data_IF_538512740814
#
_entry.id   IF_538512740814
#
_cell.length_a   1.000
_cell.length_b   1.000
_cell.length_c   1.000
_cell.angle_alpha   90.00
_cell.angle_beta   90.00
_cell.angle_gamma   90.00
#
_symmetry.space_group_name_H-M   'P 1'
#
loop_
_entity.id
_entity.type
_entity.pdbx_description
1 polymer ?
#
# COMPACT_ATOMS: atom_id res chain seq x y z
N UNK A 1 -24.22 -3.39 -7.39
CA UNK A 1 -23.04 -2.30 -7.27
C UNK A 1 -22.48 -1.69 -5.87
N UNK A 2 -23.29 -2.46 -4.83
CA UNK A 2 -23.29 -1.97 -3.18
C UNK A 2 -21.76 -1.99 -2.51
N UNK A 3 -21.44 -3.65 -3.07
CA UNK A 3 -20.01 -4.11 -2.50
C UNK A 3 -18.50 -3.20 -2.98
N UNK A 4 -18.91 -2.50 -4.25
CA UNK A 4 -17.70 -2.17 -5.22
C UNK A 4 -17.60 -0.55 -4.59
N UNK A 5 -18.47 0.36 -4.22
CA UNK A 5 -18.21 1.37 -3.84
C UNK A 5 -17.97 1.80 -2.69
N UNK A 6 -17.68 1.20 -1.75
CA UNK A 6 -16.70 1.14 -0.44
C UNK A 6 -15.54 1.27 -0.82
N UNK A 7 -14.78 0.19 -0.94
CA UNK A 7 -13.52 0.05 -1.18
C UNK A 7 -13.17 0.94 -2.42
N UNK A 8 -13.66 1.37 -3.75
CA UNK A 8 -13.55 1.91 -4.81
C UNK A 8 -13.15 3.67 -4.11
N UNK A 9 -13.99 3.95 -2.87
CA UNK A 9 -14.05 5.34 -2.14
C UNK A 9 -12.73 5.51 -1.44
N UNK A 10 -12.95 4.28 -0.85
CA UNK A 10 -11.50 4.02 0.10
C UNK A 10 -10.29 4.64 -0.21
N UNK A 11 -10.39 3.49 -1.32
CA UNK A 11 -8.69 3.70 -2.42
C UNK A 11 -8.75 5.05 -2.90
N UNK A 12 -9.71 5.64 -3.19
CA UNK A 12 -9.90 7.28 -4.01
C UNK A 12 -9.44 8.36 -2.97
N UNK A 13 -9.88 8.30 -1.74
CA UNK A 13 -9.28 8.56 -0.56
C UNK A 13 -8.38 8.83 0.17
N UNK A 14 -7.66 7.33 -0.22
CA UNK A 14 -6.41 6.80 -0.06
C UNK A 14 -5.31 7.86 -0.65
N UNK A 15 -5.42 7.80 -2.20
CA UNK A 15 -4.50 8.07 -3.13
C UNK A 15 -4.53 9.52 -3.30
N UNK A 16 -5.96 10.28 -2.99
CA UNK A 16 -5.84 11.86 -2.90
C UNK A 16 -5.16 12.14 -1.52
N UNK A 17 -5.42 11.44 -0.30
CA UNK A 17 -4.73 11.95 0.76
C UNK A 17 -3.48 11.87 0.58
N UNK A 18 -2.95 10.92 0.30
CA UNK A 18 -1.22 10.70 -0.46
C UNK A 18 -0.81 11.73 -1.38
N UNK A 19 -1.77 11.89 -2.15
CA UNK A 19 -1.43 12.95 -3.16
C UNK A 19 -1.13 14.37 -2.85
N UNK A 20 -1.96 14.78 -1.48
CA UNK A 20 -1.81 15.53 -0.50
C UNK A 20 -0.66 15.89 0.20
N UNK A 21 -0.85 15.07 1.22
CA UNK A 21 0.49 15.06 1.88
C UNK A 21 2.03 14.91 1.27
N UNK A 22 2.34 14.33 -0.09
CA UNK A 22 3.43 14.29 -0.58
C UNK A 22 3.88 15.62 -1.19
N UNK A 23 2.80 16.20 -1.93
CA UNK A 23 2.54 17.95 -2.81
C UNK A 23 2.93 18.91 -1.24
N UNK A 24 2.16 18.67 -0.22
CA UNK A 24 2.83 19.89 0.99
C UNK A 24 4.24 19.60 1.16
N UNK A 25 4.43 18.32 1.18
CA UNK A 25 6.11 17.64 2.09
C UNK A 25 6.95 18.48 0.85
N UNK A 26 6.56 17.90 -0.34
CA UNK A 26 7.59 18.93 -1.56
C UNK A 26 7.93 20.00 -2.29
N UNK A 27 6.53 21.00 -1.73
CA UNK A 27 6.81 22.44 -2.05
C UNK A 27 5.53 22.57 -3.46
N UNK A 28 5.47 21.17 -4.24
CA UNK A 28 4.68 21.53 -5.67
C UNK A 28 3.96 20.25 -5.58
N UNK A 29 3.11 20.31 -6.74
CA UNK A 29 2.25 19.30 -7.18
C UNK A 29 3.20 18.11 -7.67
N UNK A 30 2.56 16.84 -6.70
CA UNK A 30 3.45 15.77 -6.97
C UNK A 30 2.67 14.47 -7.47
N UNK A 31 2.56 14.10 -8.51
CA UNK A 31 1.49 12.86 -9.12
C UNK A 31 1.91 11.91 -9.30
N UNK A 32 3.28 12.13 -9.33
CA UNK A 32 4.59 10.47 -9.53
C UNK A 32 4.12 9.44 -8.51
N UNK A 33 3.68 10.00 -6.94
CA UNK A 33 3.27 9.09 -5.88
C UNK A 33 1.74 8.63 -6.46
N UNK A 34 1.06 8.65 -7.16
CA UNK A 34 0.15 7.37 -7.97
C UNK A 34 0.70 6.58 -8.16
N UNK A 35 1.92 6.17 -9.17
CA UNK A 35 2.71 5.36 -9.62
C UNK A 35 3.63 4.66 -8.72
N UNK A 36 3.71 5.08 -7.44
CA UNK A 36 5.06 4.85 -6.40
C UNK A 36 3.83 4.26 -5.48
N UNK A 37 4.71 2.48 -5.33
CA UNK A 37 4.23 1.74 -3.77
C UNK A 37 4.92 2.24 -2.56
N UNK A 38 4.03 2.48 -1.73
CA UNK A 38 4.49 2.90 -0.28
C UNK A 38 4.31 4.38 -0.16
N UNK A 39 4.18 4.70 1.16
CA UNK A 39 3.59 5.78 1.79
C UNK A 39 1.99 5.67 2.26
N UNK A 40 2.08 6.76 3.18
CA UNK A 40 0.89 7.25 4.22
C UNK A 40 -0.10 7.59 3.55
N UNK A 41 -1.56 7.72 3.57
CA UNK A 41 -2.11 5.84 3.62
C UNK A 41 -1.81 4.90 2.58
N UNK A 42 -1.93 3.50 3.60
CA UNK A 42 -1.77 2.19 2.55
C UNK A 42 -3.17 2.48 1.36
N UNK A 43 -3.01 2.41 0.17
CA UNK A 43 -4.10 2.42 -0.51
C UNK A 43 -4.83 0.85 -0.60
N UNK A 44 -3.99 -0.19 -0.31
CA UNK A 44 -3.97 -1.97 -0.52
C UNK A 44 -4.62 -2.15 0.31
N UNK A 45 -4.55 -1.44 1.67
CA UNK A 45 -5.50 -1.76 3.10
C UNK A 45 -6.64 -1.21 3.26
N UNK A 46 -6.70 0.47 2.55
CA UNK A 46 -7.83 0.99 2.04
C UNK A 46 -8.79 0.19 1.43
N UNK A 47 -8.79 -0.59 0.50
CA UNK A 47 -9.38 -1.14 -0.86
C UNK A 47 -10.06 -2.38 -0.21
N UNK A 48 -8.61 -3.49 0.41
CA UNK A 48 -9.38 -4.76 1.07
C UNK A 48 -9.96 -4.46 2.17
N UNK A 49 -9.71 -3.43 2.79
CA UNK A 49 -10.84 -3.29 4.14
C UNK A 49 -11.96 -2.68 4.11
N UNK A 50 -12.12 -1.77 3.11
CA UNK A 50 -13.42 -1.79 2.77
C UNK A 50 -14.34 -1.94 1.83
N UNK A 51 -13.76 -3.31 1.78
CA UNK A 51 -14.60 -4.69 0.36
C UNK A 51 -15.01 -5.55 1.64
N UNK A 52 -14.00 -5.74 2.81
CA UNK A 52 -14.75 -6.42 3.70
C UNK A 52 -15.78 -6.22 5.00
N UNK A 53 -15.37 -4.72 5.09
CA UNK A 53 -16.61 -4.03 5.74
C UNK A 53 -17.66 -4.03 4.77
N UNK A 54 -17.55 -3.85 3.75
CA UNK A 54 -18.97 -4.01 2.93
C UNK A 54 -19.86 -4.93 3.30
N UNK A 55 -18.97 -6.41 2.73
CA UNK A 55 -19.59 -7.49 2.73
C UNK A 55 -19.46 -7.95 4.05
N UNK A 56 -19.10 -7.64 5.32
CA UNK A 56 -19.67 -7.47 6.42
C UNK A 56 -21.28 -7.18 6.72
N UNK A 57 -21.29 -5.63 6.87
CA UNK A 57 -22.47 -4.83 6.26
C UNK A 57 -23.58 -5.36 6.19
N UNK A 58 -23.70 -6.40 4.30
CA UNK A 58 -24.65 -6.20 3.60
C UNK A 58 -24.91 -7.91 3.51
N UNK A 59 -23.75 -8.85 3.71
CA UNK A 59 -23.66 -10.20 3.44
C UNK A 59 -23.49 -10.85 4.92
N UNK A 60 -23.16 -10.30 6.01
CA UNK A 60 -23.29 -10.20 7.10
C UNK A 60 -21.89 -10.98 7.56
N UNK A 61 -21.29 -11.09 9.27
CA UNK A 61 -20.44 -11.48 9.39
C UNK A 61 -19.83 -13.22 9.74
N UNK A 62 -20.97 -13.50 9.45
CA UNK A 62 -21.46 -14.97 10.05
C UNK A 62 -21.03 -15.53 8.29
N UNK A 63 -20.92 -15.15 7.26
CA UNK A 63 -20.62 -15.04 5.52
C UNK A 63 -19.86 -15.61 5.53
N UNK A 64 -19.54 -16.86 4.42
CA UNK A 64 -18.55 -17.28 4.08
C UNK A 64 -17.36 -16.39 2.92
N UNK A 65 -18.78 -15.44 1.93
CA UNK A 65 -17.67 -14.19 2.19
C UNK A 65 -16.66 -13.80 2.55
N UNK A 66 -17.29 -12.76 3.61
CA UNK A 66 -16.79 -12.17 4.99
C UNK A 66 -15.15 -12.64 5.35
N UNK A 67 -15.65 -14.45 5.38
CA UNK A 67 -14.05 -14.71 6.22
C UNK A 67 -13.03 -15.10 4.95
N UNK A 68 -13.88 -14.97 3.64
CA UNK A 68 -12.79 -15.21 2.69
C UNK A 68 -11.80 -13.57 2.35
N UNK A 69 -13.43 -12.67 2.83
CA UNK A 69 -12.30 -11.58 2.39
C UNK A 69 -11.55 -11.04 3.68
N UNK A 70 -11.92 -11.27 4.98
CA UNK A 70 -11.13 -11.12 5.95
C UNK A 70 -9.58 -11.55 6.03
N UNK A 71 -10.44 -12.95 5.39
CA UNK A 71 -8.36 -13.90 5.61
C UNK A 71 -7.87 -13.16 4.25
N UNK A 72 -8.21 -13.15 3.04
CA UNK A 72 -7.76 -12.08 1.71
C UNK A 72 -7.04 -10.48 2.26
N UNK A 73 -7.64 -9.79 2.76
CA UNK A 73 -7.30 -8.62 3.70
C UNK A 73 -6.26 -8.71 4.22
N UNK A 74 -5.94 -9.61 5.20
CA UNK A 74 -4.99 -10.09 6.18
C UNK A 74 -3.68 -10.18 5.10
N UNK A 75 -4.06 -11.29 3.99
CA UNK A 75 -2.82 -11.96 3.29
C UNK A 75 -1.96 -10.19 2.43
N UNK A 76 -3.32 -9.88 2.36
CA UNK A 76 -2.96 -8.26 1.34
C UNK A 76 -2.45 -7.27 2.29
N UNK A 77 -2.29 -6.94 3.38
CA UNK A 77 -1.54 -6.43 4.17
C UNK A 77 -0.73 -6.61 4.94
N UNK A 78 -0.24 -8.18 5.13
CA UNK A 78 0.93 -8.68 5.29
C UNK A 78 1.66 -8.45 4.45
N UNK A 79 1.34 -8.91 3.01
CA UNK A 79 2.65 -8.45 2.27
C UNK A 79 2.70 -7.41 1.75
N UNK A 80 1.90 -6.06 1.83
CA UNK A 80 2.43 -4.42 1.87
C UNK A 80 3.15 -4.27 2.90
N UNK A 81 3.05 -4.78 4.02
CA UNK A 81 4.35 -4.15 5.03
C UNK A 81 5.66 -5.20 5.69
N UNK A 82 5.72 -6.50 4.60
CA UNK A 82 6.46 -7.74 5.19
C UNK A 82 7.43 -7.72 3.51
N UNK A 83 6.58 -7.98 2.91
CA UNK A 83 7.62 -8.67 1.52
C UNK A 83 8.34 -7.60 0.77
N UNK A 84 7.48 -7.02 0.60
CA UNK A 84 7.82 -5.84 -0.21
C UNK A 84 9.40 -4.67 0.38
N UNK A 85 8.93 -5.00 1.83
CA UNK A 85 10.42 -4.39 2.82
C UNK A 85 11.31 -5.28 2.47
N UNK A 86 11.08 -6.07 2.69
CA UNK A 86 12.48 -6.79 2.59
C UNK A 86 13.24 -7.11 1.16
N UNK A 87 12.04 -7.23 -0.04
CA UNK A 87 12.70 -6.84 -1.39
C UNK A 87 13.55 -5.48 -1.18
N UNK A 88 13.11 -4.57 -0.89
CA UNK A 88 14.28 -3.02 -0.52
C UNK A 88 15.00 -3.37 -0.22
N UNK A 89 14.76 -3.71 1.09
CA UNK A 89 16.32 -4.06 1.90
C UNK A 89 17.47 -5.03 0.88
N UNK A 90 16.54 -6.26 0.24
CA UNK A 90 18.06 -6.92 -0.70
C UNK A 90 18.33 -6.10 -1.85
N UNK A 91 17.43 -5.01 -2.32
CA UNK A 91 18.03 -4.32 -3.10
C UNK A 91 19.41 -3.50 -2.61
N UNK A 92 18.48 -2.71 -1.85
CA UNK A 92 20.23 -1.74 -1.28
C UNK A 92 21.57 -2.60 -0.83
N UNK A 93 21.07 -4.22 -0.45
CA UNK A 93 22.43 -4.51 -0.08
C UNK A 93 23.42 -5.08 -1.79
N UNK A 94 21.98 -5.26 -2.40
CA UNK A 94 22.80 -5.41 -4.15
C UNK A 94 23.55 -4.10 -4.41
N UNK A 95 22.45 -3.01 -4.54
CA UNK A 95 23.34 -2.01 -4.42
C UNK A 95 24.81 -1.63 -4.31
N UNK A 96 24.89 -1.92 -2.99
CA UNK A 96 25.49 -1.15 -1.96
C UNK A 96 26.88 -2.46 -2.82
N UNK A 97 27.02 -3.75 -2.88
CA UNK A 97 27.69 -4.76 -3.27
C UNK A 97 28.56 -4.15 -4.75
N UNK A 98 27.37 -3.82 -5.82
CA UNK A 98 27.38 -3.43 -7.34
C UNK A 98 28.58 -1.99 -6.79
N UNK A 99 28.14 -0.86 -6.28
CA UNK A 99 29.00 0.11 -5.40
C UNK A 99 30.51 -0.13 -5.22
N UNK A 100 30.64 -1.40 -4.82
CA UNK A 100 32.17 -1.96 -3.98
C UNK A 100 32.64 -2.34 -5.36
N UNK A 101 32.51 -3.16 -6.13
CA UNK A 101 32.69 -3.93 -7.40
C UNK A 101 33.22 -2.88 -8.37
N UNK A 102 32.14 -1.69 -8.37
CA UNK A 102 32.63 -0.58 -9.96
C UNK A 102 33.19 0.53 -9.51
N UNK A 103 33.70 0.54 -8.34
CA UNK A 103 34.94 1.13 -7.62
C UNK A 103 36.23 0.45 -7.77
N UNK A 104 35.92 -0.68 -8.19
CA UNK A 104 37.48 -1.39 -8.21
C UNK A 104 37.45 -1.90 -10.01
N UNK A 105 36.44 -1.51 -10.30
CA UNK A 105 36.85 -2.29 -12.30
C UNK A 105 36.50 -0.92 -13.32
N UNK A 106 35.64 0.34 -12.55
CA UNK A 106 35.63 1.51 -13.65
C UNK A 106 34.39 0.87 -14.68
N UNK A 107 33.25 -0.14 -14.41
CA UNK A 107 31.90 -0.27 -15.04
C UNK A 107 30.41 0.50 -15.00
N UNK A 108 29.68 0.68 -15.70
CA UNK A 108 28.83 2.06 -15.88
C UNK A 108 27.77 1.22 -14.64
N UNK A 109 27.22 1.69 -13.54
CA UNK A 109 26.39 1.67 -12.99
C UNK A 109 24.39 1.54 -13.18
N UNK A 110 23.85 0.48 -13.74
CA UNK A 110 22.80 0.32 -12.74
C UNK A 110 22.40 -0.17 -12.21
N UNK A 111 21.41 1.14 -11.16
CA UNK A 111 20.99 0.83 -9.43
C UNK A 111 19.49 0.40 -9.80
N UNK A 112 19.52 -0.85 -8.89
CA UNK A 112 18.12 -1.04 -9.11
C UNK A 112 17.02 -0.58 -7.81
N UNK A 113 15.94 -0.63 -8.08
CA UNK A 113 15.20 0.33 -7.81
C UNK A 113 15.05 -0.28 -5.94
N UNK A 114 15.13 0.64 -5.22
CA UNK A 114 14.61 0.03 -3.76
C UNK A 114 13.30 0.65 -3.35
N UNK A 115 12.86 -0.54 -3.29
CA UNK A 115 11.41 -0.63 -3.29
C UNK A 115 11.41 -0.37 -1.64
N UNK A 116 10.59 0.67 -1.24
CA UNK A 116 10.23 0.92 -0.27
C UNK A 116 9.12 0.31 0.31
N UNK A 117 8.55 -0.76 1.11
CA UNK A 117 7.60 -0.98 1.20
C UNK A 117 6.91 -0.47 2.42
N UNK A 118 5.88 -0.28 2.40
CA UNK A 118 4.48 0.26 3.58
C UNK A 118 5.08 -0.12 4.64
N UNK A 119 5.01 0.85 5.79
CA UNK A 119 4.97 0.97 7.08
C UNK A 119 3.84 0.11 8.15
N UNK A 120 3.75 -0.65 8.64
CA UNK A 120 2.72 -1.27 10.15
C UNK A 120 1.48 -0.13 10.14
N UNK A 121 2.23 1.16 10.22
CA UNK A 121 1.06 2.46 10.54
C UNK A 121 0.81 2.68 9.55
N UNK A 122 1.53 2.67 8.05
CA UNK A 122 0.98 2.91 6.97
C UNK A 122 -0.41 2.18 6.42
N UNK A 123 -0.23 0.77 6.61
CA UNK A 123 -0.71 -0.68 6.43
C UNK A 123 -2.35 -0.26 7.13
N UNK A 124 -2.10 0.14 8.78
CA UNK A 124 -3.12 0.08 9.60
C UNK A 124 -3.71 1.28 9.61
N UNK A 125 -3.51 2.61 9.42
CA UNK A 125 -4.28 3.98 8.83
C UNK A 125 -4.79 3.60 7.79
N UNK A 126 -4.35 2.83 6.28
CA UNK A 126 -5.18 2.15 5.47
C UNK A 126 -6.18 1.69 5.92
N UNK A 127 -5.72 0.58 6.50
CA UNK A 127 -7.08 0.14 6.95
C UNK A 127 -8.32 0.46 7.33
N UNK A 128 -8.02 1.08 8.65
CA UNK A 128 -8.76 2.19 9.27
C UNK A 128 -9.62 2.89 8.51
N UNK A 129 -8.70 3.82 6.99
CA UNK A 129 -9.80 4.19 6.00
C UNK A 129 -10.71 3.39 5.56
N UNK A 130 -10.84 1.92 5.26
CA UNK A 130 -11.41 1.24 4.74
C UNK A 130 -12.17 0.79 5.32
N UNK A 131 -12.19 0.31 6.60
CA UNK A 131 -13.24 0.35 7.82
C UNK A 131 -14.34 0.99 7.57
N UNK A 132 -13.83 2.43 7.90
CA UNK A 132 -14.29 3.79 7.77
C UNK A 132 -15.38 3.98 6.47
N UNK A 133 -15.04 4.38 5.34
CA UNK A 133 -15.66 3.55 4.29
C UNK A 133 -16.78 2.98 3.95
N UNK A 134 -16.37 1.59 4.61
CA UNK A 134 -17.25 0.36 4.32
C UNK A 134 -18.42 0.70 5.20
N UNK A 135 -18.18 1.60 6.61
CA UNK A 135 -19.49 1.73 7.39
C UNK A 135 -20.38 2.53 7.29
N UNK A 136 -19.54 3.83 6.45
CA UNK A 136 -20.38 5.03 6.02
C UNK A 136 -21.15 4.45 4.90
N UNK A 137 -20.93 3.64 3.74
CA UNK A 137 -21.58 3.62 2.33
C UNK A 137 -22.17 2.12 2.81
#
# INVERSE_FOLDING_TARGET
>A
MTYLLAPLVAWTVAQTAKVILYSVRAGRLNLRVLAVTGGMPSSHSAIVMGLTTAIGKHAGVASPAFAIALIFSFVVMYDAAGLRRAAGRQAAILNRLVEDLVHMRGVQEQKLRELLGHTPVEVLVGAVLGVAAGLIL
#
